data_IF_252905763923
#
_entry.id   IF_252905763923
#
_cell.length_a   1.000
_cell.length_b   1.000
_cell.length_c   1.000
_cell.angle_alpha   90.00
_cell.angle_beta   90.00
_cell.angle_gamma   90.00
#
_symmetry.space_group_name_H-M   'P 1'
#
loop_
_entity.id
_entity.type
_entity.pdbx_description
1 polymer ?
#
# COMPACT_ATOMS: atom_id res chain seq x y z
N UNK A 1 -15.52 -20.84 -6.14
CA UNK A 1 -16.23 -22.13 -5.29
C UNK A 1 -15.42 -22.25 -3.90
N UNK A 2 -13.79 -22.78 -4.61
CA UNK A 2 -13.07 -23.66 -3.88
C UNK A 2 -12.40 -22.26 -2.92
N UNK A 3 -12.04 -21.15 -3.60
CA UNK A 3 -11.45 -20.04 -2.34
C UNK A 3 -12.27 -19.43 -1.64
N UNK A 4 -13.96 -19.92 -1.66
CA UNK A 4 -14.61 -19.53 -0.40
C UNK A 4 -14.51 -20.88 0.81
N UNK A 5 -14.57 -22.33 0.10
CA UNK A 5 -14.33 -23.09 0.96
C UNK A 5 -12.54 -22.83 2.07
N UNK A 6 -11.72 -22.97 1.29
CA UNK A 6 -10.56 -23.13 1.87
C UNK A 6 -10.33 -21.73 2.82
N UNK A 7 -11.19 -20.77 2.31
CA UNK A 7 -10.97 -19.85 3.46
C UNK A 7 -11.94 -19.88 4.68
N UNK A 8 -12.64 -20.85 4.96
CA UNK A 8 -13.77 -21.33 5.96
C UNK A 8 -13.05 -22.02 7.15
N UNK A 9 -12.37 -23.05 5.91
CA UNK A 9 -11.26 -24.21 6.76
C UNK A 9 -10.05 -23.56 7.72
N UNK A 10 -9.49 -22.58 6.63
CA UNK A 10 -8.23 -21.88 7.60
C UNK A 10 -9.22 -21.44 8.60
N UNK A 11 -10.02 -20.05 8.61
CA UNK A 11 -10.53 -19.71 10.20
C UNK A 11 -10.59 -20.59 10.92
N UNK A 12 -11.60 -22.00 10.87
CA UNK A 12 -11.94 -22.82 11.70
C UNK A 12 -10.70 -23.47 12.28
N UNK A 13 -9.72 -23.73 11.46
CA UNK A 13 -8.26 -24.35 12.14
C UNK A 13 -7.71 -23.23 13.02
N UNK A 14 -7.94 -21.57 12.45
CA UNK A 14 -7.16 -20.78 13.63
C UNK A 14 -7.67 -20.60 15.09
N UNK A 15 -9.10 -20.63 14.43
CA UNK A 15 -9.99 -21.01 16.04
C UNK A 15 -10.05 -21.58 16.78
N UNK A 16 -9.74 -23.05 15.92
CA UNK A 16 -9.02 -24.12 16.89
C UNK A 16 -7.92 -24.40 17.73
N UNK A 17 -6.67 -23.59 16.77
CA UNK A 17 -6.03 -23.84 17.66
C UNK A 17 -5.84 -23.00 18.66
N UNK A 18 -6.38 -21.43 18.48
CA UNK A 18 -6.62 -20.26 19.39
C UNK A 18 -7.20 -20.97 20.48
N UNK A 19 -8.73 -21.71 20.63
CA UNK A 19 -8.84 -22.24 21.77
C UNK A 19 -8.63 -23.86 22.71
N UNK A 20 -7.99 -24.49 21.99
CA UNK A 20 -6.84 -25.50 22.03
C UNK A 20 -5.91 -24.96 23.49
N UNK A 21 -5.07 -23.62 22.63
CA UNK A 21 -4.13 -23.10 23.09
C UNK A 21 -5.15 -22.17 24.18
N UNK A 22 -6.16 -21.71 24.80
CA UNK A 22 -6.89 -21.03 25.58
C UNK A 22 -7.04 -22.26 27.04
N UNK A 23 -7.64 -23.55 26.33
CA UNK A 23 -7.82 -24.34 27.02
C UNK A 23 -6.40 -24.88 28.05
N UNK A 24 -5.10 -25.01 27.14
CA UNK A 24 -3.97 -25.37 27.81
C UNK A 24 -3.41 -24.68 29.00
N UNK A 25 -3.52 -23.16 28.85
CA UNK A 25 -3.51 -22.15 29.25
C UNK A 25 -3.96 -22.16 30.88
N UNK A 26 -5.92 -22.85 30.25
CA UNK A 26 -6.56 -22.74 32.11
C UNK A 26 -6.04 -23.74 32.68
N UNK A 27 -5.87 -24.55 32.35
CA UNK A 27 -5.00 -26.16 32.78
C UNK A 27 -3.75 -26.12 33.36
N UNK A 28 -3.02 -24.85 33.55
CA UNK A 28 -1.35 -24.69 33.83
C UNK A 28 -0.38 -25.70 33.64
N UNK A 29 -0.77 -26.21 32.27
CA UNK A 29 -0.18 -27.22 31.58
C UNK A 29 1.59 -26.86 31.26
N UNK A 30 1.59 -25.65 30.67
CA UNK A 30 2.57 -24.43 30.23
C UNK A 30 3.33 -23.62 31.27
N UNK A 31 4.47 -23.77 31.07
CA UNK A 31 5.45 -22.97 32.24
C UNK A 31 5.50 -21.52 31.69
N UNK A 32 5.14 -20.33 32.37
CA UNK A 32 5.11 -19.50 31.81
C UNK A 32 6.36 -18.54 30.61
N UNK A 33 7.33 -19.56 30.52
CA UNK A 33 8.05 -18.70 29.62
C UNK A 33 8.24 -19.12 28.26
N UNK A 34 7.13 -20.48 28.28
CA UNK A 34 7.12 -20.92 26.99
C UNK A 34 6.16 -20.31 26.74
N UNK A 35 5.34 -19.30 26.92
CA UNK A 35 4.58 -18.36 26.84
C UNK A 35 4.47 -17.61 25.65
N UNK A 36 5.85 -16.63 26.14
CA UNK A 36 6.49 -15.40 25.29
C UNK A 36 7.10 -16.37 23.77
N UNK A 37 7.47 -17.54 23.33
CA UNK A 37 8.56 -18.11 22.25
C UNK A 37 6.87 -18.06 21.54
N UNK A 38 5.73 -19.36 21.77
CA UNK A 38 4.57 -19.54 21.26
C UNK A 38 4.08 -18.36 20.64
N UNK A 39 3.72 -17.49 21.21
CA UNK A 39 2.79 -16.16 20.94
C UNK A 39 3.95 -15.46 19.73
N UNK A 40 5.00 -15.47 19.85
CA UNK A 40 5.98 -14.68 19.26
C UNK A 40 5.51 -15.38 17.84
N UNK A 41 6.25 -16.71 17.89
CA UNK A 41 5.68 -17.11 16.39
C UNK A 41 4.60 -17.87 15.90
N UNK A 42 3.47 -17.37 17.04
CA UNK A 42 1.87 -17.75 16.01
C UNK A 42 1.73 -15.60 15.39
N UNK A 43 1.86 -14.64 16.76
CA UNK A 43 2.59 -13.55 15.87
C UNK A 43 3.09 -13.38 14.20
N UNK A 44 4.65 -14.10 14.51
CA UNK A 44 5.37 -14.13 13.27
C UNK A 44 4.62 -14.57 11.96
N UNK A 45 3.79 -15.57 12.22
CA UNK A 45 2.63 -16.41 11.14
C UNK A 45 1.47 -15.79 11.30
N UNK A 46 0.47 -14.92 11.84
CA UNK A 46 0.16 -14.37 11.62
C UNK A 46 0.06 -12.51 10.64
N UNK A 47 1.48 -12.59 10.93
CA UNK A 47 1.87 -11.33 10.51
C UNK A 47 2.17 -11.75 8.59
N UNK A 48 2.82 -13.05 8.59
CA UNK A 48 3.42 -13.67 7.31
C UNK A 48 2.00 -13.73 6.75
N UNK A 49 1.07 -13.90 7.19
CA UNK A 49 0.03 -14.30 6.44
C UNK A 49 -0.85 -13.23 6.52
N UNK A 50 -0.99 -12.08 7.26
CA UNK A 50 -1.44 -10.48 7.12
C UNK A 50 -0.80 -9.50 5.81
N UNK A 51 0.70 -10.13 5.91
CA UNK A 51 1.42 -9.31 4.73
C UNK A 51 1.16 -10.60 3.51
N UNK A 52 0.67 -11.57 3.18
CA UNK A 52 0.28 -12.31 2.33
C UNK A 52 -1.34 -11.54 1.62
N UNK A 53 -1.83 -10.96 2.78
CA UNK A 53 -3.26 -10.62 2.25
C UNK A 53 -3.05 -9.15 1.65
N UNK A 54 -2.07 -8.23 1.37
CA UNK A 54 -1.95 -7.19 1.13
C UNK A 54 -1.50 -7.34 0.00
N UNK A 55 -2.68 -7.50 -1.27
CA UNK A 55 -2.59 -7.52 -2.70
C UNK A 55 -3.76 -6.87 -3.26
N UNK A 56 -3.30 -6.07 -4.17
CA UNK A 56 -4.05 -5.57 -5.11
C UNK A 56 -4.61 -6.45 -6.14
N UNK A 57 -5.81 -6.43 -6.70
CA UNK A 57 -5.97 -7.41 -7.86
C UNK A 57 -6.81 -6.70 -8.84
N UNK A 58 -5.66 -6.68 -10.24
CA UNK A 58 -5.87 -6.29 -11.37
C UNK A 58 -5.65 -6.86 -12.85
N UNK A 59 -7.12 -7.33 -13.10
CA UNK A 59 -7.43 -8.19 -14.13
C UNK A 59 -6.42 -9.84 -14.05
N UNK A 60 -7.37 -10.03 -13.04
CA UNK A 60 -6.94 -11.59 -11.98
C UNK A 60 -5.25 -11.85 -11.75
N UNK A 61 -4.38 -10.67 -12.12
CA UNK A 61 -3.25 -10.49 -11.38
C UNK A 61 -3.35 -10.25 -10.26
N UNK A 62 -2.36 -10.82 -9.31
CA UNK A 62 -2.02 -10.13 -7.67
C UNK A 62 -0.36 -9.47 -7.68
N UNK A 63 -1.19 -8.40 -7.11
CA UNK A 63 0.22 -7.14 -7.13
C UNK A 63 0.26 -7.04 -5.45
N UNK A 64 1.83 -7.23 -5.56
CA UNK A 64 1.95 -6.72 -3.88
C UNK A 64 2.17 -5.53 -3.49
N UNK A 65 1.11 -5.09 -2.59
CA UNK A 65 1.06 -3.94 -2.30
C UNK A 65 1.47 -3.52 -0.54
N UNK A 66 1.90 -2.55 0.08
CA UNK A 66 1.93 -2.55 1.52
C UNK A 66 0.43 -2.10 2.56
N UNK A 67 0.09 -1.91 3.99
CA UNK A 67 -0.76 -2.01 4.51
C UNK A 67 -1.78 -0.29 4.08
N UNK A 68 -1.04 0.50 3.32
CA UNK A 68 -1.42 1.37 2.97
C UNK A 68 -1.79 1.55 1.37
N UNK A 69 -1.22 0.66 0.57
CA UNK A 69 -1.95 0.46 -0.87
C UNK A 69 -1.00 0.91 -1.72
N UNK A 70 0.47 1.50 -1.32
CA UNK A 70 1.75 1.42 -1.94
C UNK A 70 1.87 0.25 -2.78
N UNK A 71 2.33 0.40 -3.94
CA UNK A 71 3.00 -0.78 -4.66
C UNK A 71 4.37 -1.24 -3.87
N UNK A 72 4.44 -2.24 -3.65
CA UNK A 72 6.29 -2.94 -2.94
C UNK A 72 6.81 -1.98 -4.25
N UNK A 73 7.06 -3.00 -5.13
CA UNK A 73 7.64 -2.64 -6.47
C UNK A 73 7.23 -1.64 -7.62
N UNK A 74 7.69 -0.67 -7.94
CA UNK A 74 7.29 0.50 -8.91
C UNK A 74 7.04 -0.19 -10.55
N UNK A 75 7.72 -1.22 -10.65
CA UNK A 75 8.25 -2.11 -11.91
C UNK A 75 6.48 -2.49 -12.56
N UNK A 76 6.07 -2.95 -11.21
CA UNK A 76 4.70 -3.45 -11.21
C UNK A 76 3.64 -2.60 -11.96
N UNK A 77 3.87 -1.26 -11.56
CA UNK A 77 2.93 -0.64 -12.18
C UNK A 77 2.47 -0.63 -13.67
N UNK A 78 1.46 -0.53 -14.28
CA UNK A 78 0.56 -0.21 -15.25
C UNK A 78 -0.45 0.97 -15.21
N UNK A 79 -0.77 1.79 -16.23
CA UNK A 79 -1.89 2.59 -16.42
C UNK A 79 -3.00 2.37 -15.62
N UNK A 80 -3.37 0.84 -16.42
CA UNK A 80 -4.32 0.56 -15.73
C UNK A 80 -4.54 0.31 -14.18
N UNK A 81 -3.33 -0.08 -13.61
CA UNK A 81 -3.13 -0.28 -12.23
C UNK A 81 -3.31 1.21 -11.62
N UNK A 82 -2.97 2.12 -12.29
CA UNK A 82 -3.04 3.99 -11.72
C UNK A 82 -4.25 4.41 -11.57
N UNK A 83 -4.93 4.01 -12.76
CA UNK A 83 -6.70 4.11 -12.73
C UNK A 83 -6.98 3.17 -11.58
N UNK A 84 -7.20 1.94 -11.61
CA UNK A 84 -7.36 0.88 -9.56
C UNK A 84 -7.13 1.73 -8.59
N UNK A 85 -5.52 2.23 -8.65
CA UNK A 85 -5.40 3.08 -6.96
C UNK A 85 -6.03 4.27 -7.31
N UNK A 86 -6.08 4.96 -8.65
CA UNK A 86 -6.80 6.62 -8.29
C UNK A 86 -8.77 6.15 -8.04
N UNK A 87 -8.92 5.20 -8.35
CA UNK A 87 -10.62 4.57 -7.58
C UNK A 87 -10.13 4.39 -6.54
N UNK A 88 -9.29 4.29 -5.44
CA UNK A 88 -9.25 3.68 -4.43
C UNK A 88 -9.12 5.04 -3.68
N UNK A 89 -8.41 5.83 -3.97
CA UNK A 89 -8.07 7.32 -3.36
C UNK A 89 -9.33 8.19 -3.97
N UNK A 90 -10.58 7.48 -4.07
CA UNK A 90 -11.56 8.59 -4.72
C UNK A 90 -11.19 9.70 -5.87
N UNK A 91 -10.16 10.08 -6.52
CA UNK A 91 -9.56 10.45 -7.76
C UNK A 91 -9.67 9.90 -9.18
N UNK A 92 -10.49 11.02 -9.29
CA UNK A 92 -10.89 10.58 -11.22
C UNK A 92 -9.73 11.46 -11.80
N UNK A 93 -9.28 10.42 -13.02
CA UNK A 93 -8.03 10.40 -13.66
C UNK A 93 -8.18 11.40 -15.05
N UNK A 94 -7.81 12.57 -14.67
CA UNK A 94 -7.84 13.42 -16.00
C UNK A 94 -6.46 14.00 -16.70
N UNK A 95 -6.42 14.78 -18.12
CA UNK A 95 -4.90 14.58 -18.70
C UNK A 95 -4.00 15.42 -17.81
N UNK A 96 -4.79 15.90 -16.48
CA UNK A 96 -3.74 17.20 -15.63
C UNK A 96 -3.29 15.88 -14.62
N UNK A 97 -4.13 14.92 -13.80
CA UNK A 97 -3.27 14.35 -12.93
C UNK A 97 -2.20 13.12 -13.78
N UNK A 98 -2.57 13.14 -14.80
CA UNK A 98 -1.83 12.16 -15.68
C UNK A 98 -0.18 13.03 -16.11
N UNK A 99 -0.22 14.22 -16.42
CA UNK A 99 0.75 14.74 -16.22
C UNK A 99 1.61 14.87 -14.84
N UNK A 100 0.91 14.78 -14.24
CA UNK A 100 1.80 14.87 -12.45
C UNK A 100 2.23 13.53 -12.20
N UNK A 101 1.65 12.24 -12.76
CA UNK A 101 2.19 11.11 -12.42
C UNK A 101 2.86 10.49 -13.11
N UNK A 102 3.17 11.18 -14.19
CA UNK A 102 4.18 10.99 -15.12
C UNK A 102 5.78 11.48 -15.13
N UNK A 103 5.62 12.58 -13.97
CA UNK A 103 6.26 13.43 -13.60
C UNK A 103 7.10 12.70 -12.68
N UNK A 104 5.92 12.36 -11.40
CA UNK A 104 6.58 11.30 -10.56
C UNK A 104 7.45 10.31 -10.81
N UNK A 105 6.87 9.15 -11.67
CA UNK A 105 7.31 7.99 -12.20
C UNK A 105 8.99 8.67 -12.86
N UNK A 106 9.40 9.50 -13.64
CA UNK A 106 10.02 9.73 -14.48
C UNK A 106 11.52 10.26 -13.64
N UNK A 107 10.79 11.32 -12.66
CA UNK A 107 11.45 11.60 -11.39
C UNK A 107 12.43 10.26 -10.41
N UNK A 108 11.08 9.80 -9.84
CA UNK A 108 11.65 8.73 -9.03
C UNK A 108 12.71 7.55 -10.14
N UNK A 109 12.25 7.21 -11.18
CA UNK A 109 13.79 6.76 -12.25
C UNK A 109 14.27 6.97 -12.40
N UNK A 110 14.80 8.99 -12.28
CA UNK A 110 15.85 9.31 -12.47
C UNK A 110 16.97 9.72 -11.33
N UNK A 111 16.21 9.94 -9.58
CA UNK A 111 16.56 10.16 -8.34
C UNK A 111 16.22 8.77 -7.55
N UNK A 112 15.91 8.00 -7.75
CA UNK A 112 15.32 6.82 -6.85
C UNK A 112 14.99 7.25 -5.46
N UNK A 113 14.18 8.73 -5.57
CA UNK A 113 13.18 9.36 -4.80
C UNK A 113 11.99 10.25 -5.01
N UNK A 114 11.15 10.20 -3.96
CA UNK A 114 9.86 10.83 -4.70
C UNK A 114 10.20 12.64 -4.19
N UNK A 115 9.56 13.24 -4.92
CA UNK A 115 10.25 14.64 -5.23
C UNK A 115 8.75 15.19 -3.71
N UNK A 116 9.57 16.06 -3.31
CA UNK A 116 8.91 16.76 -2.37
C UNK A 116 7.65 17.84 -3.32
N UNK A 117 6.34 18.50 -2.41
CA UNK A 117 5.58 19.61 -2.99
C UNK A 117 5.89 20.69 -3.22
N UNK A 118 7.15 21.46 -3.37
CA UNK A 118 7.76 22.42 -3.14
C UNK A 118 8.75 22.22 -4.88
N UNK A 119 9.17 20.87 -5.18
CA UNK A 119 9.83 20.40 -5.96
C UNK A 119 8.58 20.35 -7.69
N UNK A 120 8.19 19.63 -6.58
CA UNK A 120 6.63 19.48 -7.41
C UNK A 120 5.92 20.78 -8.35
N UNK A 121 5.56 21.32 -7.64
CA UNK A 121 5.51 22.92 -7.32
C UNK A 121 5.97 23.37 -8.70
N UNK A 122 7.47 23.41 -8.48
CA UNK A 122 8.75 24.31 -9.32
C UNK A 122 8.62 23.41 -10.65
N UNK A 123 8.86 22.07 -10.77
CA UNK A 123 8.59 21.53 -12.01
C UNK A 123 7.57 21.70 -13.11
N UNK A 124 6.35 21.57 -12.10
CA UNK A 124 4.88 21.52 -12.33
C UNK A 124 4.91 23.27 -13.74
N UNK A 125 5.60 23.86 -12.81
CA UNK A 125 5.65 25.46 -13.43
C UNK A 125 6.68 25.55 -14.41
N UNK A 126 7.59 25.25 -14.32
CA UNK A 126 8.97 25.04 -15.72
C UNK A 126 7.95 24.30 -17.00
N UNK A 127 7.82 23.10 -16.80
CA UNK A 127 6.95 22.27 -17.61
C UNK A 127 5.81 22.97 -18.54
N UNK A 128 4.65 23.30 -17.60
CA UNK A 128 3.52 23.77 -18.00
C UNK A 128 3.05 25.31 -17.74
N UNK A 129 3.62 26.16 -16.87
CA UNK A 129 3.55 27.35 -17.02
C UNK A 129 3.02 27.43 -14.60
N UNK A 130 3.16 29.25 -14.88
CA UNK A 130 2.80 29.56 -13.72
C UNK A 130 0.99 29.47 -13.51
N UNK A 131 0.00 29.12 -13.79
CA UNK A 131 -0.97 28.58 -13.81
C UNK A 131 -1.45 26.89 -13.17
N UNK A 132 -0.70 26.20 -14.02
CA UNK A 132 -0.23 24.92 -13.45
C UNK A 132 0.62 24.46 -12.51
N UNK A 133 2.06 25.38 -12.61
CA UNK A 133 2.61 24.88 -11.18
C UNK A 133 2.58 25.99 -9.86
N UNK A 134 1.34 25.77 -9.41
CA UNK A 134 0.92 26.11 -7.99
C UNK A 134 0.88 25.30 -6.91
N UNK A 135 0.94 25.63 -5.77
CA UNK A 135 0.13 24.95 -4.53
C UNK A 135 -1.64 24.79 -4.83
N UNK A 136 -2.23 25.51 -5.30
CA UNK A 136 -3.83 25.64 -4.81
C UNK A 136 -4.29 24.64 -6.49
N UNK A 137 -3.42 24.58 -7.52
CA UNK A 137 -4.07 23.86 -8.71
C UNK A 137 -3.89 22.40 -8.02
N UNK A 138 -2.06 21.87 -7.87
CA UNK A 138 -2.09 20.65 -6.92
C UNK A 138 -3.47 20.12 -5.77
N UNK A 139 -3.28 21.04 -5.22
CA UNK A 139 -4.30 20.18 -4.30
C UNK A 139 -5.75 20.24 -4.31
N UNK A 140 -6.14 21.11 -5.48
CA UNK A 140 -7.49 20.73 -6.37
C UNK A 140 -7.21 19.59 -7.54
N UNK A 141 -6.10 18.80 -7.51
CA UNK A 141 -6.04 17.67 -8.16
C UNK A 141 -5.98 16.13 -7.22
N UNK A 142 -5.36 16.67 -6.09
CA UNK A 142 -4.39 15.87 -4.92
C UNK A 142 -5.12 16.40 -3.59
N UNK A 143 -6.22 16.77 -3.56
CA UNK A 143 -7.21 16.80 -2.30
C UNK A 143 -6.56 16.62 -1.16
N UNK A 144 -6.09 15.45 -0.66
CA UNK A 144 -5.39 14.62 0.41
C UNK A 144 -4.54 15.14 0.30
N UNK A 145 -3.29 15.59 -0.59
CA UNK A 145 -1.57 16.19 -0.71
C UNK A 145 -1.46 15.59 -1.43
N UNK A 146 -0.83 16.76 -2.52
CA UNK A 146 -0.29 16.49 -3.87
C UNK A 146 1.06 15.34 -3.98
N UNK A 147 1.73 15.55 -3.15
CA UNK A 147 2.81 14.60 -3.54
C UNK A 147 2.74 13.26 -2.87
N UNK A 148 1.54 12.95 -1.96
CA UNK A 148 1.01 11.54 -1.11
C UNK A 148 0.41 11.01 -1.94
N UNK A 149 -0.90 11.38 -2.62
CA UNK A 149 -1.75 11.10 -3.73
C UNK A 149 -0.88 10.68 -5.04
N UNK A 150 -0.17 11.76 -5.36
CA UNK A 150 0.49 11.24 -6.57
C UNK A 150 1.47 10.00 -6.94
N UNK A 151 2.52 10.21 -5.73
CA UNK A 151 3.44 9.11 -5.63
C UNK A 151 2.48 7.77 -5.39
N UNK A 152 1.49 7.57 -4.54
CA UNK A 152 1.09 6.78 -4.58
C UNK A 152 0.05 5.58 -5.91
N UNK A 153 -0.81 6.72 -6.42
CA UNK A 153 -1.07 6.70 -7.90
C UNK A 153 -0.18 6.56 -8.70
N UNK A 154 0.96 7.04 -8.80
CA UNK A 154 2.13 6.61 -9.57
C UNK A 154 2.87 5.07 -9.36
N UNK A 155 2.17 4.65 -8.42
CA UNK A 155 2.69 2.84 -7.98
C UNK A 155 4.11 3.21 -7.53
N UNK A 156 4.66 4.29 -6.71
CA UNK A 156 5.45 4.89 -5.96
C UNK A 156 6.03 4.03 -4.63
N UNK A 157 6.83 3.21 -4.49
CA UNK A 157 6.72 2.73 -3.06
C UNK A 157 6.79 3.60 -1.88
N UNK A 158 5.87 3.63 -0.39
CA UNK A 158 6.20 4.60 0.31
C UNK A 158 7.33 4.75 0.68
N UNK A 159 7.04 6.73 0.49
CA UNK A 159 8.02 7.31 1.10
C UNK A 159 8.58 7.08 2.48
N UNK A 160 9.99 6.40 3.05
CA UNK A 160 10.34 6.28 4.25
C UNK A 160 10.49 7.99 4.97
N UNK A 161 9.75 7.69 5.73
CA UNK A 161 9.94 9.38 6.54
C UNK A 161 11.46 8.88 7.14
N UNK A 162 12.08 9.74 6.67
CA UNK A 162 13.35 11.12 7.14
C UNK A 162 12.68 11.05 8.65
N UNK A 163 13.10 10.57 9.57
CA UNK A 163 13.02 11.28 10.84
C UNK A 163 14.16 12.30 11.20
#
# INVERSE_FOLDING_TARGET
MVHFIVNSIFVILLLLVIFYYYLMIKIKLIPVTYKSFLYAKIYLIAKIYLIGKIKMQLNNIEIATDIKGYLIRASDWSEALGVEIARREKIELREEHWQVIYFMRSFYYEFNISPTVRMLVKSMEQKYGKNKGNSTYLFNLFPQGPAKQAAKIAGLPQPVKCL
#
